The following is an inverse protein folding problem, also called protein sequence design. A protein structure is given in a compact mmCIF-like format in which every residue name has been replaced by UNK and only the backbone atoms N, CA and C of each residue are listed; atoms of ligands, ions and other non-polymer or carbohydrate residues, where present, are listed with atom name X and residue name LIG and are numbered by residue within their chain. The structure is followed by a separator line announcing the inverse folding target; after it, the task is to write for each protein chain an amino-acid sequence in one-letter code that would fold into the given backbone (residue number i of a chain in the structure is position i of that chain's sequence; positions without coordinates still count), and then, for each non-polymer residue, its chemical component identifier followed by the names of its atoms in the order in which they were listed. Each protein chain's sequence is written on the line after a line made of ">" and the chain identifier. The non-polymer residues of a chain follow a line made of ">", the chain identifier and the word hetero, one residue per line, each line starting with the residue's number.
data_IF_783950699964
#
_entry.id   IF_783950699964
#
_cell.length_a   1.000
_cell.length_b   1.000
_cell.length_c   1.000
_cell.angle_alpha   90.00
_cell.angle_beta   90.00
_cell.angle_gamma   90.00
#
_symmetry.space_group_name_H-M   'P 1'
#
loop_
_entity.id
_entity.type
_entity.pdbx_description
1 polymer ?
#
# COMPACT_ATOMS: atom_id res chain seq x y z
N UNK A 1 42.62 -14.37 -9.01
CA UNK A 1 41.77 -14.47 -8.01
C UNK A 1 42.13 -13.67 -6.93
N UNK A 2 40.99 -12.90 -7.21
CA UNK A 2 41.22 -11.98 -5.57
C UNK A 2 39.73 -12.52 -5.01
N UNK A 3 39.90 -12.57 -3.59
CA UNK A 3 39.00 -13.15 -2.70
C UNK A 3 38.19 -11.48 -2.12
N UNK A 4 36.84 -10.99 -2.74
CA UNK A 4 36.23 -10.17 -2.18
C UNK A 4 35.62 -10.49 -0.78
N UNK A 5 36.10 -9.85 0.15
CA UNK A 5 35.29 -10.06 1.41
C UNK A 5 34.76 -8.82 1.83
N UNK A 6 33.07 -9.42 1.59
CA UNK A 6 32.10 -8.76 2.15
C UNK A 6 31.73 -8.26 3.89
N UNK A 7 32.18 -7.14 4.12
CA UNK A 7 32.10 -6.64 5.63
C UNK A 7 29.88 -6.88 5.69
N UNK A 8 29.58 -7.55 6.37
CA UNK A 8 28.29 -7.32 6.41
C UNK A 8 28.40 -6.70 8.43
N UNK A 9 28.08 -5.62 8.55
CA UNK A 9 27.97 -4.88 10.06
C UNK A 9 26.47 -5.10 10.00
N UNK A 10 26.34 -5.97 11.29
CA UNK A 10 25.27 -7.02 12.05
C UNK A 10 24.58 -5.68 13.09
N UNK A 11 23.53 -5.35 12.98
CA UNK A 11 22.69 -4.02 13.82
C UNK A 11 21.20 -4.92 13.81
N UNK A 12 21.16 -5.59 14.84
CA UNK A 12 19.46 -5.86 15.36
C UNK A 12 19.74 -5.15 16.45
N UNK A 13 18.60 -4.03 17.21
CA UNK A 13 17.76 -4.57 17.44
C UNK A 13 16.36 -3.78 17.28
N UNK A 14 15.31 -3.74 18.00
CA UNK A 14 14.42 -4.59 19.11
C UNK A 14 13.07 -4.82 18.22
N UNK A 15 12.28 -5.84 17.90
CA UNK A 15 10.62 -6.06 18.36
C UNK A 15 10.72 -5.34 19.49
N UNK A 16 9.33 -4.55 19.55
CA UNK A 16 8.17 -4.37 20.59
C UNK A 16 7.61 -3.31 20.15
N UNK A 17 6.57 -4.03 20.11
CA UNK A 17 4.91 -3.30 21.06
C UNK A 17 4.15 -1.87 19.89
N UNK A 18 3.95 -2.18 19.53
CA UNK A 18 2.50 -1.23 18.69
C UNK A 18 1.15 -2.14 18.08
N UNK A 19 0.59 -2.84 19.16
CA UNK A 19 -0.75 -3.52 19.03
C UNK A 19 -1.60 -2.93 19.08
N UNK A 20 -1.92 -1.64 19.43
CA UNK A 20 -3.14 -1.30 20.30
C UNK A 20 -4.00 -0.21 19.70
N UNK A 21 -4.16 0.56 19.02
CA UNK A 21 -4.66 1.40 17.85
C UNK A 21 -5.25 1.31 16.90
N UNK A 22 -5.36 0.16 15.95
CA UNK A 22 -6.55 0.33 14.94
C UNK A 22 -7.85 0.21 15.12
N UNK A 23 -8.31 -0.02 16.56
CA UNK A 23 -9.36 0.51 16.73
C UNK A 23 -10.01 1.48 17.23
N UNK A 24 -9.05 2.50 17.42
CA UNK A 24 -9.35 4.11 17.07
C UNK A 24 -9.46 5.08 15.97
N UNK A 25 -8.81 4.39 14.85
CA UNK A 25 -8.58 5.06 13.74
C UNK A 25 -9.49 4.32 13.12
N UNK A 26 -9.81 3.01 13.09
CA UNK A 26 -11.22 2.93 11.95
C UNK A 26 -12.29 2.84 12.11
N UNK A 27 -12.74 3.58 13.55
CA UNK A 27 -14.13 3.77 13.88
C UNK A 27 -15.01 4.70 13.16
N UNK A 28 -14.22 5.41 12.29
CA UNK A 28 -14.69 6.24 11.72
C UNK A 28 -14.45 6.10 9.95
N UNK A 29 -14.10 4.77 9.47
CA UNK A 29 -14.30 4.30 7.78
C UNK A 29 -15.78 4.03 7.29
N UNK A 30 -16.40 4.80 6.95
CA UNK A 30 -17.59 4.33 6.63
C UNK A 30 -17.70 4.68 5.51
N UNK A 31 -17.36 2.96 4.44
CA UNK A 31 -17.68 2.74 3.34
C UNK A 31 -18.76 3.49 2.96
N UNK A 32 -19.24 4.06 1.70
CA UNK A 32 -20.56 4.19 1.57
C UNK A 32 -21.14 2.78 0.44
N UNK A 33 -22.28 2.66 0.48
CA UNK A 33 -22.65 2.20 -0.55
C UNK A 33 -22.57 2.20 -1.40
N UNK A 34 -22.49 1.38 -3.04
CA UNK A 34 -22.75 2.05 -3.92
C UNK A 34 -23.52 2.06 -3.99
N UNK A 35 -23.81 3.74 -5.29
CA UNK A 35 -24.96 4.46 -5.56
C UNK A 35 -25.68 2.84 -6.64
N UNK A 36 -27.18 2.70 -6.19
CA UNK A 36 -27.95 1.87 -6.59
C UNK A 36 -28.59 1.63 -7.36
N UNK A 37 -28.28 2.89 -8.37
CA UNK A 37 -28.98 3.10 -9.57
C UNK A 37 -27.89 3.04 -11.05
N UNK A 38 -27.19 2.35 -10.76
CA UNK A 38 -26.10 1.76 -12.25
C UNK A 38 -26.12 0.39 -12.22
N UNK A 39 -25.37 -0.12 -13.92
CA UNK A 39 -25.16 -1.39 -13.89
C UNK A 39 -23.94 -1.70 -12.68
N UNK A 40 -24.33 -2.68 -12.02
CA UNK A 40 -23.50 -3.08 -10.76
C UNK A 40 -22.39 -4.01 -11.14
N UNK A 41 -21.25 -3.09 -11.44
CA UNK A 41 -20.08 -3.65 -11.39
C UNK A 41 -19.32 -3.45 -9.84
N UNK A 42 -18.28 -4.87 -9.56
CA UNK A 42 -18.13 -5.10 -8.51
C UNK A 42 -16.81 -4.36 -8.25
N UNK A 43 -16.60 -3.36 -7.15
CA UNK A 43 -15.34 -2.65 -6.94
C UNK A 43 -14.57 -3.52 -6.41
N UNK A 44 -13.67 -3.57 -6.64
CA UNK A 44 -12.59 -4.63 -6.10
C UNK A 44 -11.63 -3.56 -4.74
N UNK A 45 -11.77 -3.83 -3.83
CA UNK A 45 -10.92 -2.57 -2.74
C UNK A 45 -9.34 -4.15 -2.46
N UNK A 46 -7.83 -3.21 -2.83
CA UNK A 46 -6.74 -3.84 -2.56
C UNK A 46 -6.29 -3.18 -1.16
N UNK A 47 -6.43 -3.69 -0.19
CA UNK A 47 -5.28 -3.11 1.17
C UNK A 47 -4.06 -3.86 0.87
N UNK A 48 -3.17 -2.72 1.03
CA UNK A 48 -1.50 -3.50 1.61
C UNK A 48 -1.25 -2.78 2.93
N UNK A 49 -1.04 -3.14 4.00
CA UNK A 49 -0.38 -3.06 5.06
C UNK A 49 1.22 -3.50 5.07
N UNK A 50 1.52 -2.37 5.42
CA UNK A 50 3.37 -2.55 5.04
C UNK A 50 3.79 -3.27 6.10
N UNK A 51 4.55 -4.02 7.01
CA UNK A 51 5.42 -4.73 7.08
C UNK A 51 4.29 -5.52 8.26
N UNK A 52 3.32 -6.02 8.33
CA UNK A 52 1.99 -6.67 8.61
C UNK A 52 2.65 -7.97 8.43
N UNK A 53 2.88 -8.72 10.02
CA UNK A 53 3.29 -9.87 10.14
C UNK A 53 1.92 -10.94 10.37
N UNK A 54 2.16 -11.81 9.73
CA UNK A 54 1.02 -13.05 9.62
C UNK A 54 0.93 -13.86 11.00
N UNK A 55 2.12 -13.50 11.88
CA UNK A 55 1.68 -13.99 13.45
C UNK A 55 0.87 -13.16 14.50
N UNK A 56 1.21 -11.90 13.47
CA UNK A 56 0.37 -10.48 14.38
C UNK A 56 -1.10 -10.46 14.27
N UNK A 57 -1.29 -10.46 12.97
CA UNK A 57 -2.58 -10.93 12.61
C UNK A 57 -3.59 -12.43 13.69
N UNK A 58 -2.62 -13.47 13.77
CA UNK A 58 -3.40 -14.63 14.32
C UNK A 58 -3.31 -14.35 15.89
N UNK A 59 -2.36 -13.62 16.12
CA UNK A 59 -2.44 -13.39 17.27
C UNK A 59 -3.64 -12.02 18.00
N UNK A 60 -3.70 -11.09 16.91
CA UNK A 60 -5.11 -10.42 17.17
C UNK A 60 -6.49 -10.74 17.07
N UNK A 61 -6.56 -11.53 15.96
CA UNK A 61 -7.93 -12.70 15.59
C UNK A 61 -7.84 -13.21 16.98
N UNK A 62 -7.02 -14.08 17.45
CA UNK A 62 -7.50 -15.05 18.83
C UNK A 62 -7.51 -14.37 19.95
N UNK A 63 -7.12 -13.33 20.26
CA UNK A 63 -7.76 -12.19 21.14
C UNK A 63 -8.44 -11.31 20.75
N UNK A 64 -9.02 -10.86 19.93
CA UNK A 64 -10.20 -10.19 19.52
C UNK A 64 -9.84 -8.99 19.47
N UNK A 65 -8.99 -8.34 19.64
CA UNK A 65 -8.48 -7.12 19.20
C UNK A 65 -8.53 -6.52 17.98
N UNK A 66 -9.03 -7.37 17.15
CA UNK A 66 -8.73 -7.04 15.43
C UNK A 66 -11.05 -7.22 15.14
N UNK A 67 -11.50 -6.61 15.70
CA UNK A 67 -13.16 -7.19 15.74
C UNK A 67 -13.57 -6.55 14.37
N UNK A 68 -13.58 -6.01 13.71
CA UNK A 68 -13.41 -4.89 12.41
C UNK A 68 -13.00 -5.58 11.10
N UNK A 69 -11.57 -6.09 11.39
CA UNK A 69 -11.25 -6.73 10.16
C UNK A 69 -11.79 -8.66 10.27
N UNK A 70 -12.16 -9.13 11.30
CA UNK A 70 -12.85 -10.26 11.28
C UNK A 70 -14.17 -9.96 10.66
N UNK A 71 -14.83 -9.15 11.14
CA UNK A 71 -16.80 -8.81 10.67
C UNK A 71 -15.92 -8.78 9.18
N UNK A 72 -15.78 -7.44 8.32
CA UNK A 72 -15.22 -7.14 7.23
C UNK A 72 -14.82 -7.98 6.22
N UNK A 73 -13.28 -8.78 6.48
CA UNK A 73 -12.77 -9.36 6.09
C UNK A 73 -13.00 -10.92 5.85
N UNK A 74 -13.03 -11.27 7.24
CA UNK A 74 -12.90 -12.74 7.25
C UNK A 74 -14.50 -13.36 7.44
N UNK A 75 -15.61 -12.58 8.09
CA UNK A 75 -16.72 -13.13 8.20
C UNK A 75 -16.88 -14.29 9.35
N UNK A 76 -17.45 -15.61 8.65
CA UNK A 76 -17.52 -16.83 9.63
C UNK A 76 -16.70 -17.69 8.89
N UNK A 77 -15.36 -17.06 8.48
CA UNK A 77 -14.02 -17.99 7.64
C UNK A 77 -13.26 -18.12 8.70
N UNK A 78 -12.96 -19.65 9.34
CA UNK A 78 -12.30 -19.84 10.25
C UNK A 78 -11.04 -19.68 10.39
N UNK A 79 -10.33 -18.95 9.24
CA UNK A 79 -9.30 -18.22 9.49
C UNK A 79 -9.31 -17.83 8.19
N UNK A 80 -7.51 -17.15 7.56
CA UNK A 80 -7.20 -16.33 5.98
C UNK A 80 -5.82 -17.28 5.39
N UNK A 81 -5.86 -16.99 4.46
CA UNK A 81 -5.17 -17.62 3.30
C UNK A 81 -3.95 -16.42 3.69
N UNK A 82 -2.54 -17.40 3.46
CA UNK A 82 -1.14 -17.10 4.20
C UNK A 82 -0.35 -16.64 2.43
N UNK A 83 -0.26 -15.08 1.79
CA UNK A 83 0.34 -15.15 0.77
C UNK A 83 2.30 -15.17 1.14
N UNK A 84 3.29 -15.68 0.53
CA UNK A 84 4.31 -15.41 0.53
C UNK A 84 4.82 -14.13 -0.43
N UNK A 85 5.63 -13.47 0.59
CA UNK A 85 6.78 -12.11 -0.24
C UNK A 85 7.66 -13.27 -1.24
N UNK A 86 7.75 -12.43 -2.32
CA UNK A 86 8.94 -12.57 -3.27
C UNK A 86 10.32 -12.11 -2.40
N UNK A 87 11.39 -12.99 -2.86
CA UNK A 87 12.57 -12.61 -2.38
C UNK A 87 13.44 -11.84 -3.35
N UNK A 88 13.68 -10.51 -2.93
CA UNK A 88 13.86 -10.17 -1.19
C UNK A 88 12.61 -9.50 -0.76
N UNK A 89 12.19 -10.08 0.23
CA UNK A 89 11.67 -9.78 1.52
C UNK A 89 11.29 -8.11 1.50
N UNK A 90 11.69 -7.09 0.64
CA UNK A 90 11.73 -6.11 0.95
C UNK A 90 9.97 -5.18 0.10
N UNK A 91 9.96 -3.93 0.84
CA UNK A 91 8.56 -3.40 0.25
C UNK A 91 8.49 -3.25 -0.40
N UNK A 92 9.20 -1.90 -2.01
CA UNK A 92 8.96 -1.99 -2.91
C UNK A 92 8.85 -2.35 -3.95
N UNK A 93 9.82 -3.83 -4.28
CA UNK A 93 10.18 -4.92 -4.70
C UNK A 93 8.66 -5.49 -4.90
N UNK A 94 8.23 -5.87 -3.55
CA UNK A 94 6.80 -6.68 -3.30
C UNK A 94 5.67 -5.40 -3.82
N UNK A 95 5.79 -4.35 -3.61
CA UNK A 95 4.46 -3.84 -3.71
C UNK A 95 4.38 -4.04 -6.03
N UNK A 96 5.77 -3.71 -6.01
CA UNK A 96 5.81 -3.34 -7.32
C UNK A 96 5.07 -4.52 -7.91
N UNK A 97 5.40 -5.83 -6.99
CA UNK A 97 5.24 -7.31 -8.00
C UNK A 97 4.01 -7.81 -7.85
N UNK A 98 3.21 -6.85 -6.59
CA UNK A 98 1.68 -7.34 -6.18
C UNK A 98 0.86 -6.47 -7.39
N UNK A 99 1.73 -5.06 -7.73
CA UNK A 99 0.83 -3.88 -9.07
C UNK A 99 1.37 -4.19 -10.68
N UNK A 100 2.48 -4.83 -10.25
CA UNK A 100 2.40 -5.61 -12.23
C UNK A 100 2.13 -6.56 -12.34
N UNK A 101 1.53 -7.66 -11.32
CA UNK A 101 1.62 -9.08 -11.49
C UNK A 101 2.17 -9.98 -12.17
N UNK A 102 3.98 -9.22 -12.01
CA UNK A 102 5.06 -9.90 -11.99
C UNK A 102 6.04 -10.39 -11.05
N UNK A 103 6.97 -10.80 -10.81
CA UNK A 103 7.83 -11.85 -9.91
C UNK A 103 9.18 -10.38 -9.89
N UNK A 104 9.69 -10.28 -8.48
CA UNK A 104 10.97 -9.74 -8.56
C UNK A 104 11.56 -10.45 -9.56
N UNK A 105 12.36 -9.51 -10.18
CA UNK A 105 13.06 -9.66 -11.26
C UNK A 105 12.89 -9.52 -12.64
N UNK A 106 11.75 -9.49 -12.83
CA UNK A 106 10.64 -9.79 -14.15
C UNK A 106 10.19 -8.02 -14.28
N UNK A 107 10.28 -7.19 -13.33
CA UNK A 107 9.83 -6.10 -12.92
C UNK A 107 10.69 -5.18 -12.62
N UNK A 108 10.87 -4.42 -12.81
CA UNK A 108 12.73 -2.92 -12.62
C UNK A 108 12.77 -2.42 -11.62
N UNK A 109 11.84 -2.52 -10.45
CA UNK A 109 12.62 -2.52 -8.85
C UNK A 109 12.75 -3.18 -7.92
N UNK A 110 13.78 -4.31 -8.22
CA UNK A 110 14.45 -5.37 -7.39
C UNK A 110 15.29 -5.17 -5.93
N UNK A 111 15.46 -3.76 -5.91
CA UNK A 111 15.25 -3.35 -4.19
C UNK A 111 14.77 -2.53 -3.47
N UNK A 112 15.22 -1.95 -2.29
CA UNK A 112 14.80 -0.22 -1.88
C UNK A 112 15.63 0.57 -2.29
N UNK A 113 17.15 0.43 -2.49
CA UNK A 113 17.72 0.72 -2.80
C UNK A 113 18.60 0.15 -3.67
N UNK A 114 18.74 1.03 -5.01
CA UNK A 114 19.29 0.46 -6.29
C UNK A 114 20.07 1.50 -6.75
N UNK A 115 21.48 0.95 -7.45
CA UNK A 115 22.48 1.52 -7.90
C UNK A 115 22.14 1.74 -9.76
N UNK A 116 21.69 2.83 -10.11
CA UNK A 116 21.46 2.71 -11.73
C UNK A 116 22.80 3.27 -12.15
N UNK A 117 22.64 3.49 -13.79
CA UNK A 117 23.56 4.04 -14.37
C UNK A 117 24.57 5.15 -13.86
N UNK A 118 25.57 4.85 -14.47
CA UNK A 118 26.31 6.33 -13.66
C UNK A 118 26.49 6.17 -12.31
N UNK A 119 26.31 5.32 -11.32
CA UNK A 119 26.71 4.95 -10.19
C UNK A 119 25.54 6.02 -9.13
N UNK A 120 24.35 6.86 -9.80
CA UNK A 120 23.51 7.11 -8.70
C UNK A 120 23.54 6.37 -8.06
N UNK A 121 22.35 6.82 -6.97
CA UNK A 121 21.76 5.37 -5.85
C UNK A 121 19.81 6.06 -5.95
N UNK A 122 18.95 5.40 -6.33
CA UNK A 122 17.96 5.43 -6.26
C UNK A 122 17.70 4.93 -4.78
N UNK A 123 16.62 5.73 -4.16
CA UNK A 123 16.35 5.12 -2.45
C UNK A 123 15.20 5.40 -2.51
N UNK A 124 14.26 4.75 -2.84
CA UNK A 124 12.84 4.20 -2.49
C UNK A 124 12.28 4.82 -1.38
N UNK A 125 13.14 4.84 -0.24
CA UNK A 125 12.71 5.06 1.28
C UNK A 125 12.79 6.65 1.02
N UNK A 126 13.19 7.45 0.13
CA UNK A 126 13.18 8.96 0.02
C UNK A 126 12.44 9.62 -1.25
N UNK A 127 11.54 10.46 -0.06
CA UNK A 127 10.45 11.34 -0.97
C UNK A 127 11.08 11.08 -2.62
N UNK A 128 11.98 11.82 -2.50
CA UNK A 128 12.68 12.54 -3.73
C UNK A 128 13.11 11.86 -5.00
N UNK A 129 12.55 10.03 -4.69
CA UNK A 129 12.99 8.68 -5.32
C UNK A 129 11.37 8.03 -5.90
N UNK A 130 10.23 8.74 -4.86
CA UNK A 130 9.14 8.12 -5.48
C UNK A 130 8.72 8.48 -6.70
N UNK A 131 8.97 9.54 -7.17
CA UNK A 131 8.31 10.09 -8.71
C UNK A 131 9.47 9.02 -9.61
N UNK A 132 10.40 8.67 -9.76
CA UNK A 132 11.26 7.54 -9.89
C UNK A 132 10.36 6.05 -10.05
N UNK A 133 10.47 5.82 -8.83
CA UNK A 133 9.14 4.70 -8.55
C UNK A 133 8.22 4.34 -9.17
N UNK A 134 7.42 5.37 -9.14
CA UNK A 134 6.06 5.23 -10.13
C UNK A 134 5.97 5.34 -11.48
N UNK A 135 6.95 5.95 -12.10
CA UNK A 135 7.46 5.49 -13.61
C UNK A 135 7.58 4.62 -14.04
N UNK A 136 8.60 3.87 -13.07
CA UNK A 136 9.35 2.23 -13.47
C UNK A 136 7.70 1.20 -13.21
N UNK A 137 6.69 1.33 -12.11
CA UNK A 137 6.18 0.29 -11.89
C UNK A 137 4.61 0.79 -13.07
N UNK A 138 4.24 2.32 -12.81
CA UNK A 138 3.15 2.69 -13.18
C UNK A 138 2.29 2.20 -14.67
N UNK A 139 3.11 2.18 -15.51
CA UNK A 139 3.36 1.70 -16.75
C UNK A 139 2.82 0.36 -17.05
N UNK A 140 3.34 -0.50 -16.14
CA UNK A 140 2.95 -1.84 -16.23
C UNK A 140 1.72 -2.10 -14.88
N UNK A 141 1.42 -1.36 -13.95
CA UNK A 141 0.31 -1.35 -13.45
C UNK A 141 -1.07 -2.65 -13.86
N UNK A 142 -1.71 -3.03 -12.89
CA UNK A 142 -3.14 -3.37 -13.05
C UNK A 142 -3.92 -1.87 -13.01
N UNK A 143 -3.26 -0.84 -12.42
CA UNK A 143 -4.28 0.49 -12.18
C UNK A 143 -4.27 0.64 -14.05
N UNK A 144 -2.95 0.57 -14.26
CA UNK A 144 -2.41 1.58 -16.17
C UNK A 144 -3.33 0.65 -17.21
N UNK A 145 -3.36 -0.89 -16.55
CA UNK A 145 -3.77 -2.11 -17.49
C UNK A 145 -5.32 -1.77 -17.74
N UNK A 146 -6.29 -1.55 -16.61
CA UNK A 146 -7.92 -0.85 -16.25
C UNK A 146 -8.16 0.28 -16.72
N UNK A 147 -7.01 1.00 -17.12
CA UNK A 147 -7.33 2.87 -17.53
C UNK A 147 -6.96 2.64 -18.87
N UNK A 148 -6.59 1.91 -19.80
CA UNK A 148 -6.68 1.29 -20.99
C UNK A 148 -7.57 1.09 -21.50
N UNK A 149 -8.33 0.10 -20.06
CA UNK A 149 -9.77 -0.41 -20.84
C UNK A 149 -10.94 0.25 -20.51
N UNK A 150 -10.86 1.54 -20.22
CA UNK A 150 -11.48 2.82 -19.85
C UNK A 150 -11.99 2.12 -18.55
N UNK A 151 -11.67 1.60 -17.56
CA UNK A 151 -12.10 1.25 -16.22
C UNK A 151 -12.01 2.47 -15.11
N UNK A 152 -12.63 3.19 -14.47
CA UNK A 152 -12.36 3.52 -13.67
C UNK A 152 -11.60 3.29 -12.72
N UNK A 153 -10.16 4.12 -11.93
CA UNK A 153 -9.42 3.31 -10.64
C UNK A 153 -9.02 3.98 -9.90
N UNK A 154 -9.07 4.06 -8.75
CA UNK A 154 -8.26 4.74 -7.26
C UNK A 154 -7.18 4.60 -6.98
N UNK A 155 -6.29 5.50 -6.48
CA UNK A 155 -5.15 5.27 -5.84
C UNK A 155 -4.52 5.78 -4.50
N UNK A 156 -4.51 5.36 -3.21
CA UNK A 156 -3.99 5.85 -2.27
C UNK A 156 -2.89 5.38 -1.48
N UNK A 157 -2.07 6.05 -1.87
CA UNK A 157 -0.80 5.54 -1.34
C UNK A 157 -0.09 6.94 -1.29
N UNK A 158 0.92 6.74 -0.09
CA UNK A 158 1.90 8.13 -0.07
C UNK A 158 3.28 7.77 -0.98
N UNK A 159 3.62 6.53 -1.17
CA UNK A 159 4.59 6.50 -2.14
C UNK A 159 4.01 6.56 -3.88
N UNK A 160 3.18 5.67 -3.97
CA UNK A 160 3.17 4.91 -5.12
C UNK A 160 1.76 5.70 -5.66
N UNK A 161 1.71 7.09 -5.62
CA UNK A 161 0.08 7.76 -5.95
C UNK A 161 0.17 7.54 -7.21
N UNK A 162 -0.05 6.47 -8.08
CA UNK A 162 -0.97 6.60 -9.29
C UNK A 162 -2.23 6.82 -9.77
N UNK A 163 -1.83 8.04 -10.68
CA UNK A 163 -3.53 8.83 -10.98
C UNK A 163 -4.60 8.91 -9.79
N UNK A 164 -4.12 9.31 -9.18
CA UNK A 164 -4.69 10.09 -7.98
C UNK A 164 -5.07 11.31 -8.68
N UNK A 165 -6.19 11.46 -8.99
CA UNK A 165 -6.76 13.00 -9.01
C UNK A 165 -6.13 13.68 -8.31
N UNK A 166 -6.30 15.32 -8.75
CA UNK A 166 -5.12 16.39 -7.96
C UNK A 166 -5.68 16.66 -6.51
N UNK A 167 -6.56 15.75 -5.98
CA UNK A 167 -7.26 15.36 -4.53
C UNK A 167 -5.80 15.02 -3.88
N UNK A 168 -5.17 14.20 -4.03
CA UNK A 168 -4.18 13.16 -3.26
C UNK A 168 -2.59 13.58 -3.90
N UNK A 169 -2.45 14.68 -4.03
CA UNK A 169 -1.08 14.67 -4.31
C UNK A 169 -0.23 15.08 -2.72
N UNK A 170 0.51 13.65 -2.54
CA UNK A 170 1.64 14.05 -1.69
C UNK A 170 2.04 15.50 -1.20
N UNK A 171 2.14 16.30 -0.69
CA UNK A 171 2.72 17.25 -0.31
C UNK A 171 4.20 17.57 0.63
N UNK A 172 4.22 18.53 0.79
CA UNK A 172 5.77 18.38 1.46
C UNK A 172 5.38 17.70 3.14
N UNK A 173 4.53 18.49 3.39
CA UNK A 173 4.03 18.03 4.52
C UNK A 173 3.97 16.69 4.81
N UNK A 174 3.57 15.73 4.26
CA UNK A 174 3.25 14.19 3.91
C UNK A 174 4.94 13.75 3.84
N UNK A 175 5.90 14.24 3.11
CA UNK A 175 7.03 14.37 2.86
C UNK A 175 7.95 14.07 4.68
N UNK A 176 7.47 15.37 5.22
CA UNK A 176 8.37 15.43 6.26
C UNK A 176 7.89 14.12 7.62
N UNK A 177 6.67 13.96 7.39
CA UNK A 177 5.99 13.01 8.52
C UNK A 177 5.96 12.15 8.15
N UNK A 178 6.85 11.38 6.85
CA UNK A 178 7.50 9.95 6.40
C UNK A 178 8.77 10.30 6.86
N UNK A 179 9.12 11.06 6.88
CA UNK A 179 10.84 11.19 7.30
C UNK A 179 10.50 11.16 8.71
N UNK A 180 9.76 11.58 9.73
CA UNK A 180 9.51 12.11 10.83
C UNK A 180 8.86 10.27 11.78
N UNK A 181 8.27 9.27 11.00
CA UNK A 181 7.52 7.91 10.93
C UNK A 181 6.73 8.16 12.20
N UNK A 182 5.59 9.60 11.65
CA UNK A 182 4.50 9.49 12.14
C UNK A 182 3.42 9.02 11.67
N UNK A 183 3.84 7.22 11.38
CA UNK A 183 2.71 6.82 10.08
C UNK A 183 1.24 6.68 10.17
N UNK A 184 1.22 6.71 11.90
CA UNK A 184 -0.56 6.48 12.38
C UNK A 184 -1.36 7.90 11.49
N UNK A 185 -0.31 9.26 12.08
CA UNK A 185 -0.70 10.57 11.53
C UNK A 185 -1.12 10.02 9.39
N UNK A 186 0.10 9.92 9.20
CA UNK A 186 -0.40 9.61 7.35
C UNK A 186 -1.54 8.63 7.55
N UNK A 187 -1.72 7.39 7.53
CA UNK A 187 -2.05 6.69 7.35
C UNK A 187 -3.78 7.17 7.86
N UNK A 188 -4.07 7.61 8.81
CA UNK A 188 -4.99 8.59 9.61
C UNK A 188 -5.81 9.34 8.25
N UNK A 189 -4.77 10.59 7.34
CA UNK A 189 -5.35 11.10 6.64
C UNK A 189 -5.41 10.88 5.66
N UNK A 190 -4.70 9.63 4.69
CA UNK A 190 -4.64 8.74 3.73
C UNK A 190 -6.75 7.96 3.53
N UNK A 191 -6.78 7.77 4.96
CA UNK A 191 -8.12 6.93 4.71
C UNK A 191 -9.20 8.02 4.61
N UNK A 192 -8.84 9.23 5.30
CA UNK A 192 -9.54 10.35 5.21
C UNK A 192 -9.89 10.97 3.71
N UNK A 193 -9.27 10.84 3.20
CA UNK A 193 -9.15 11.60 1.98
C UNK A 193 -9.80 9.95 0.74
N UNK A 194 -9.57 8.95 1.20
CA UNK A 194 -10.17 8.05 0.64
C UNK A 194 -11.95 8.41 0.76
N UNK A 195 -12.35 8.56 2.46
CA UNK A 195 -13.68 9.01 2.51
C UNK A 195 -14.16 10.37 1.73
N UNK A 196 -13.99 11.18 1.98
CA UNK A 196 -14.12 12.66 1.13
C UNK A 196 -14.42 11.72 -0.48
N UNK A 197 -13.41 11.27 -1.24
CA UNK A 197 -13.15 10.64 -2.49
C UNK A 197 -14.54 9.85 -2.90
N UNK A 198 -14.72 8.98 -1.75
CA UNK A 198 -15.56 8.05 -2.49
C UNK A 198 -16.88 8.98 -1.86
N UNK A 199 -17.58 9.52 -1.22
CA UNK A 199 -18.28 10.43 -0.79
C UNK A 199 -18.85 11.03 -1.94
N UNK A 200 -17.78 11.97 -2.92
CA UNK A 200 -18.11 12.59 -3.95
C UNK A 200 -18.35 11.66 -5.07
N UNK A 201 -17.70 10.71 -5.17
CA UNK A 201 -18.09 9.41 -6.12
C UNK A 201 -19.29 8.94 -6.12
N UNK A 202 -20.03 9.06 -5.10
CA UNK A 202 -21.49 8.67 -4.79
C UNK A 202 -22.60 9.54 -5.52
N UNK A 203 -22.01 10.79 -6.03
CA UNK A 203 -22.95 12.12 -6.50
C UNK A 203 -23.13 12.32 -7.42
N UNK A 204 -21.39 11.58 -7.88
CA UNK A 204 -21.37 11.77 -9.46
C UNK A 204 -21.12 9.89 -10.05
N UNK A 205 -21.48 9.94 -11.48
CA UNK A 205 -21.57 8.40 -11.87
C UNK A 205 -20.56 7.97 -12.14
N UNK A 206 -19.63 8.41 -11.13
CA UNK A 206 -17.96 8.23 -11.39
C UNK A 206 -17.28 7.08 -10.89
N UNK A 207 -17.87 5.98 -9.99
CA UNK A 207 -17.46 5.45 -9.20
C UNK A 207 -16.47 4.30 -9.17
N UNK A 208 -15.06 3.89 -8.44
CA UNK A 208 -14.00 3.31 -9.44
C UNK A 208 -14.50 1.89 -9.18
N UNK A 209 -13.60 0.83 -10.36
CA UNK A 209 -13.77 -0.19 -9.98
C UNK A 209 -12.57 -0.93 -9.34
N UNK A 210 -11.58 -0.22 -9.46
CA UNK A 210 -10.56 -0.73 -8.49
C UNK A 210 -9.86 0.01 -7.75
N UNK A 211 -10.11 0.04 -6.46
CA UNK A 211 -9.33 1.06 -5.58
C UNK A 211 -7.85 0.24 -4.44
N UNK A 212 -6.86 1.17 -4.60
CA UNK A 212 -5.61 0.45 -4.06
C UNK A 212 -5.38 1.24 -2.78
N UNK A 213 -4.95 0.35 -2.18
CA UNK A 213 -4.75 1.46 -0.75
C UNK A 213 -3.40 0.90 0.07
N UNK A 214 -2.30 1.58 -0.12
CA UNK A 214 -1.31 1.07 0.86
C UNK A 214 -1.10 1.92 2.33
N UNK A 215 -0.84 1.42 3.25
CA UNK A 215 -1.00 1.89 4.61
C UNK A 215 0.50 1.16 5.07
N UNK A 216 1.06 2.33 5.57
CA UNK A 216 2.44 2.11 6.14
C UNK A 216 2.61 1.58 7.98
N UNK A 217 1.67 2.09 8.78
CA UNK A 217 1.58 1.78 10.16
C UNK A 217 1.04 2.54 10.82
#
# INVERSE_FOLDING_TARGET
>A
MRKYQVLIPWFVPAAALLVVLLSACASGLKLTEHPSGGISRQTTVLFVVDGLAAKLLQEGFREGSLPNLKEHFLGNAPGFALARASFPTLTYPNLASILTTERVGEQPVIANHMVIERGEILDFESHADHGELRRQIDPRSVIAKLQAEGRRTASFSYVLGMNADDHMRAGLGEGLEYTSHDYRSLDGRLLSNMQTYLTDAVIAPEWPEFIYVHLVG
#
